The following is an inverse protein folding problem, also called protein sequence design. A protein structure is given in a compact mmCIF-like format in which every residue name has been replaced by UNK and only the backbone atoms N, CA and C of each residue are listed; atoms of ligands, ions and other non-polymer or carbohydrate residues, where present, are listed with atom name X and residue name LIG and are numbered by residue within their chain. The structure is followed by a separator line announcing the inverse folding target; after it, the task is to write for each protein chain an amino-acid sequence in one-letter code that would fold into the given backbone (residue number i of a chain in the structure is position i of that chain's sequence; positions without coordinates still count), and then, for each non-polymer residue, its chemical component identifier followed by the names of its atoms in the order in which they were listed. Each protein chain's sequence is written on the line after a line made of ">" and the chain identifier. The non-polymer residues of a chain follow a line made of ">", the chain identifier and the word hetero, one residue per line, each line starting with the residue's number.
data_IF_864715504511
#
_entry.id   IF_864715504511
#
_cell.length_a   1.000
_cell.length_b   1.000
_cell.length_c   1.000
_cell.angle_alpha   90.00
_cell.angle_beta   90.00
_cell.angle_gamma   90.00
#
_symmetry.space_group_name_H-M   'P 1'
#
loop_
_entity.id
_entity.type
_entity.pdbx_description
1 polymer ?
#
# COMPACT_ATOMS: atom_id res chain seq x y z
N UNK A 1 27.32 -58.91 55.75
CA UNK A 1 26.09 -58.32 56.38
C UNK A 1 26.74 -56.60 56.52
N UNK A 2 26.17 -55.60 55.90
CA UNK A 2 25.89 -54.60 55.68
C UNK A 2 24.62 -53.88 54.32
N UNK A 3 23.71 -53.12 55.35
CA UNK A 3 22.84 -52.54 54.22
C UNK A 3 23.03 -51.15 53.74
N UNK A 4 23.76 -50.82 52.54
CA UNK A 4 23.94 -49.63 52.39
C UNK A 4 22.22 -48.90 51.61
N UNK A 5 22.11 -48.08 52.26
CA UNK A 5 21.18 -47.34 52.11
C UNK A 5 21.35 -46.16 51.04
N UNK A 6 20.60 -46.21 49.91
CA UNK A 6 20.37 -45.31 49.00
C UNK A 6 19.79 -44.27 49.04
N UNK A 7 20.38 -43.05 49.33
CA UNK A 7 19.51 -41.90 49.43
C UNK A 7 19.02 -41.01 48.01
N UNK A 8 18.06 -40.56 47.79
CA UNK A 8 17.41 -40.13 46.20
C UNK A 8 18.24 -38.74 46.22
N UNK A 9 18.92 -38.34 45.28
CA UNK A 9 19.10 -36.63 44.64
C UNK A 9 17.94 -36.59 44.38
N UNK A 10 17.47 -35.48 45.26
CA UNK A 10 16.49 -34.36 44.71
C UNK A 10 16.78 -33.38 43.48
N UNK A 11 16.96 -33.63 42.14
CA UNK A 11 16.86 -32.53 40.78
C UNK A 11 16.07 -31.41 41.09
N UNK A 12 15.85 -30.44 41.83
CA UNK A 12 15.64 -29.34 42.07
C UNK A 12 15.45 -28.54 40.81
N UNK A 13 14.38 -28.34 39.65
CA UNK A 13 14.10 -27.62 38.42
C UNK A 13 14.05 -26.36 38.78
N UNK A 14 15.08 -25.41 38.79
CA UNK A 14 14.46 -23.61 38.91
C UNK A 14 14.39 -23.70 37.58
N UNK A 15 12.37 -23.34 37.65
CA UNK A 15 11.87 -22.72 36.65
C UNK A 15 12.54 -20.78 37.01
N UNK A 16 13.24 -20.99 36.24
CA UNK A 16 13.70 -18.94 35.95
C UNK A 16 12.09 -17.92 35.42
N UNK A 17 11.44 -18.02 36.28
CA UNK A 17 10.30 -17.06 35.67
C UNK A 17 10.81 -15.47 34.92
N UNK A 18 10.75 -15.60 34.06
CA UNK A 18 11.38 -13.98 33.66
C UNK A 18 10.18 -13.12 33.42
N UNK A 19 10.24 -12.36 34.65
CA UNK A 19 9.41 -11.57 34.72
C UNK A 19 9.66 -10.36 33.43
N UNK A 20 9.23 -10.41 32.70
CA UNK A 20 8.96 -9.20 31.41
C UNK A 20 7.82 -8.31 32.24
N UNK A 21 9.05 -7.40 33.02
CA UNK A 21 8.40 -6.27 33.33
C UNK A 21 8.38 -5.44 31.78
N UNK A 22 6.91 -5.50 31.22
CA UNK A 22 6.50 -4.99 30.06
C UNK A 22 5.57 -3.41 30.97
N UNK A 23 6.52 -2.58 30.51
CA UNK A 23 6.59 -1.15 30.25
C UNK A 23 4.68 -1.14 29.41
N UNK A 24 3.65 -1.02 29.72
CA UNK A 24 2.27 -1.12 29.19
C UNK A 24 2.17 0.68 28.66
N UNK A 25 3.14 1.02 28.01
CA UNK A 25 2.61 1.85 27.17
C UNK A 25 1.74 1.39 26.01
N UNK A 26 0.33 1.49 26.28
CA UNK A 26 -0.78 1.74 25.17
C UNK A 26 -0.52 2.25 24.29
N UNK A 27 0.28 1.12 23.29
CA UNK A 27 0.46 1.36 21.86
C UNK A 27 -0.60 0.81 21.13
N UNK A 28 -1.77 1.71 21.40
CA UNK A 28 -2.98 1.65 19.77
C UNK A 28 -2.16 1.51 18.65
N UNK A 29 -1.75 0.98 17.94
CA UNK A 29 -1.55 0.96 16.26
C UNK A 29 -2.35 1.39 15.40
N UNK A 30 -3.20 2.86 15.45
CA UNK A 30 -3.38 3.48 14.89
C UNK A 30 -1.95 4.29 14.62
N UNK A 31 -1.12 4.37 13.48
CA UNK A 31 0.13 5.61 12.96
C UNK A 31 -0.58 6.88 13.31
N UNK A 32 -1.01 6.77 14.60
CA UNK A 32 -1.18 8.28 15.47
C UNK A 32 -0.08 8.93 15.77
N UNK A 33 0.55 9.64 14.95
CA UNK A 33 1.06 10.63 15.68
C UNK A 33 0.79 10.89 17.00
N UNK A 34 1.40 10.76 18.21
CA UNK A 34 1.48 11.17 19.05
C UNK A 34 1.60 12.32 19.38
N UNK A 35 1.31 13.20 20.26
CA UNK A 35 1.56 14.46 20.02
C UNK A 35 2.26 15.33 19.03
N UNK A 36 1.74 16.50 18.43
CA UNK A 36 2.40 17.30 17.69
C UNK A 36 3.97 17.99 18.40
N UNK A 37 4.89 17.00 17.20
CA UNK A 37 6.48 17.42 17.55
C UNK A 37 6.59 17.91 16.04
N UNK A 38 7.15 19.93 16.50
CA UNK A 38 7.46 20.18 15.19
C UNK A 38 9.02 20.30 14.71
N UNK A 39 9.50 19.15 15.71
CA UNK A 39 10.72 18.74 15.51
C UNK A 39 10.57 17.28 14.55
N UNK A 40 10.01 16.51 14.51
CA UNK A 40 9.60 15.73 13.39
C UNK A 40 10.14 15.72 11.99
N UNK A 41 10.72 14.50 11.21
CA UNK A 41 11.35 14.76 10.14
C UNK A 41 10.05 14.66 9.16
N UNK A 42 9.61 15.41 8.13
CA UNK A 42 8.71 15.24 6.86
C UNK A 42 9.37 14.81 5.90
N UNK A 43 9.65 13.95 5.52
CA UNK A 43 10.68 13.29 4.33
C UNK A 43 9.83 13.57 2.90
N UNK A 44 10.16 13.77 2.27
CA UNK A 44 9.77 14.68 0.97
C UNK A 44 10.28 13.73 -0.39
N UNK A 45 9.39 12.71 -1.18
CA UNK A 45 9.85 12.18 -2.41
C UNK A 45 9.47 12.69 -3.71
N UNK A 46 10.84 12.81 -4.51
CA UNK A 46 10.07 13.28 -5.95
C UNK A 46 10.59 11.92 -6.53
N UNK A 47 9.82 11.91 -7.74
CA UNK A 47 10.10 10.79 -8.78
C UNK A 47 11.43 11.52 -10.06
N UNK A 48 12.53 11.06 -10.70
CA UNK A 48 13.17 11.87 -11.45
C UNK A 48 12.44 11.30 -13.10
N UNK A 49 11.92 12.24 -13.74
CA UNK A 49 11.57 12.41 -15.03
C UNK A 49 12.55 11.32 -15.90
N UNK A 50 12.04 10.48 -16.80
CA UNK A 50 12.68 9.32 -17.61
C UNK A 50 12.24 10.43 -19.41
N UNK A 51 13.06 11.37 -19.62
CA UNK A 51 12.64 11.64 -21.12
C UNK A 51 12.47 11.18 -21.95
N UNK A 52 12.99 9.44 -22.13
CA UNK A 52 12.79 8.72 -22.99
C UNK A 52 11.22 8.10 -23.20
N UNK A 53 10.02 8.54 -22.32
CA UNK A 53 9.00 8.23 -22.75
C UNK A 53 7.72 9.23 -22.02
N UNK A 54 6.84 9.41 -22.46
CA UNK A 54 6.01 10.26 -22.00
C UNK A 54 5.21 10.34 -20.91
N UNK A 55 5.39 9.71 -20.01
CA UNK A 55 4.69 9.18 -18.53
C UNK A 55 5.65 9.97 -17.76
N UNK A 56 5.16 11.23 -17.25
CA UNK A 56 5.66 11.66 -15.60
C UNK A 56 6.32 10.74 -14.78
N UNK A 57 7.02 10.76 -14.47
CA UNK A 57 7.84 9.91 -13.20
C UNK A 57 7.64 8.67 -13.46
N UNK A 58 7.11 7.93 -14.41
CA UNK A 58 7.15 6.18 -14.37
C UNK A 58 8.09 5.29 -14.02
N UNK A 59 8.87 5.96 -13.26
CA UNK A 59 10.51 5.38 -12.41
C UNK A 59 11.18 5.11 -12.91
N UNK A 60 11.52 4.98 -14.29
CA UNK A 60 12.99 4.62 -14.82
C UNK A 60 13.80 5.56 -14.63
N UNK A 61 14.21 6.73 -13.85
CA UNK A 61 14.59 7.30 -13.64
C UNK A 61 15.53 7.36 -12.46
N UNK A 62 14.44 6.47 -11.22
CA UNK A 62 14.88 6.82 -9.80
C UNK A 62 13.99 7.93 -8.95
N UNK A 63 14.44 7.83 -7.94
CA UNK A 63 13.49 8.79 -6.56
C UNK A 63 14.50 8.86 -6.17
N UNK A 64 14.26 10.51 -5.49
CA UNK A 64 14.67 11.53 -5.09
C UNK A 64 14.27 11.57 -3.33
N UNK A 65 15.03 11.61 -2.50
CA UNK A 65 14.43 12.14 -1.19
C UNK A 65 14.78 13.49 -0.05
N UNK A 66 14.43 14.46 0.44
CA UNK A 66 14.51 15.45 1.02
C UNK A 66 13.98 15.30 2.32
N UNK A 67 14.40 15.94 3.96
CA UNK A 67 13.65 15.59 4.62
C UNK A 67 14.17 17.16 5.34
N UNK A 68 12.76 17.79 6.03
CA UNK A 68 12.79 19.07 6.52
C UNK A 68 11.91 18.51 7.95
N UNK A 69 12.08 19.41 8.94
CA UNK A 69 11.14 19.61 10.21
C UNK A 69 9.84 19.87 9.65
N UNK A 70 9.06 19.25 10.74
CA UNK A 70 7.12 19.84 10.98
C UNK A 70 7.19 21.40 10.74
N UNK A 71 8.20 22.11 11.30
CA UNK A 71 7.93 23.51 11.47
C UNK A 71 8.00 24.03 10.50
N UNK A 72 9.60 23.34 9.26
CA UNK A 72 9.49 23.89 8.01
C UNK A 72 8.35 23.78 7.40
N UNK A 73 7.91 22.76 7.18
CA UNK A 73 6.83 22.28 6.55
C UNK A 73 5.91 23.28 6.26
N UNK A 74 5.58 23.22 7.44
CA UNK A 74 4.45 24.76 7.62
C UNK A 74 5.17 25.51 7.27
N UNK A 75 6.25 25.91 6.96
CA UNK A 75 6.88 27.57 7.40
C UNK A 75 6.74 28.01 5.19
N UNK A 76 5.66 28.35 4.42
CA UNK A 76 5.66 29.29 3.56
C UNK A 76 6.68 29.88 2.92
N UNK A 77 7.56 30.54 3.79
CA UNK A 77 9.13 31.07 3.49
C UNK A 77 10.47 30.19 3.24
N UNK A 78 9.87 28.70 3.75
CA UNK A 78 11.02 27.47 3.54
C UNK A 78 10.94 27.22 1.88
N UNK A 79 12.00 26.62 1.55
CA UNK A 79 12.41 26.52 0.15
C UNK A 79 13.09 25.03 -0.11
N UNK A 80 12.23 24.20 -0.80
CA UNK A 80 12.76 22.61 -1.06
C UNK A 80 13.21 22.12 -2.14
N UNK A 81 13.91 21.82 -2.90
CA UNK A 81 14.24 21.94 -3.93
C UNK A 81 14.91 19.88 -3.71
N UNK A 82 14.00 19.01 -4.04
CA UNK A 82 14.36 17.99 -3.06
C UNK A 82 15.36 17.22 -4.57
N UNK A 83 15.05 17.16 -6.31
CA UNK A 83 15.80 16.61 -7.06
C UNK A 83 16.98 17.51 -7.63
N UNK A 84 17.44 18.35 -6.93
CA UNK A 84 18.98 18.87 -6.71
C UNK A 84 19.73 18.75 -5.67
N UNK A 85 18.95 18.80 -4.20
CA UNK A 85 19.66 18.83 -3.06
C UNK A 85 19.70 17.71 -2.56
N UNK A 86 18.20 16.44 -2.77
CA UNK A 86 18.45 15.46 -1.93
C UNK A 86 18.95 14.32 -2.21
N UNK A 87 18.96 13.04 -1.28
CA UNK A 87 19.73 12.01 -1.79
C UNK A 87 18.96 10.94 -2.90
N UNK A 88 19.64 10.57 -3.60
CA UNK A 88 19.40 9.55 -4.40
C UNK A 88 18.99 8.07 -3.69
N UNK A 89 18.07 7.52 -3.96
CA UNK A 89 17.51 6.53 -3.31
C UNK A 89 18.26 4.95 -4.16
N UNK A 90 18.10 3.93 -3.29
CA UNK A 90 18.98 2.75 -4.10
C UNK A 90 17.64 2.32 -4.52
N UNK A 91 17.71 2.32 -5.94
CA UNK A 91 15.96 1.79 -6.87
C UNK A 91 16.26 1.85 -8.17
N UNK A 92 16.28 0.74 -9.50
CA UNK A 92 16.09 1.05 -10.73
C UNK A 92 15.23 1.54 -10.94
N UNK A 93 14.14 2.06 -10.17
CA UNK A 93 12.60 2.32 -10.68
C UNK A 93 12.14 3.30 -9.58
N UNK A 94 11.10 3.96 -9.63
CA UNK A 94 10.18 4.71 -8.81
C UNK A 94 10.52 4.03 -7.42
N UNK A 95 11.28 4.42 -6.30
CA UNK A 95 11.26 3.72 -4.89
C UNK A 95 9.84 3.58 -4.39
N UNK A 96 9.39 2.43 -3.75
CA UNK A 96 8.06 2.29 -3.09
C UNK A 96 8.70 2.67 -1.29
N UNK A 97 8.59 3.79 -1.57
CA UNK A 97 9.12 4.55 0.56
C UNK A 97 8.07 4.39 1.56
N UNK A 98 8.48 4.12 2.49
CA UNK A 98 7.69 4.06 3.79
C UNK A 98 8.46 4.87 4.73
N UNK A 99 7.92 5.30 5.80
CA UNK A 99 8.54 5.76 6.79
C UNK A 99 7.89 5.56 8.52
N UNK A 100 8.56 5.46 9.35
CA UNK A 100 8.54 5.16 11.07
C UNK A 100 7.37 6.09 11.08
N UNK A 101 6.86 6.07 12.48
CA UNK A 101 5.60 6.95 12.72
C UNK A 101 6.16 8.28 13.13
N UNK A 102 7.61 7.93 13.92
CA UNK A 102 8.30 8.89 14.33
C UNK A 102 9.07 10.08 13.33
N UNK A 103 9.13 9.97 12.31
CA UNK A 103 9.68 10.50 10.72
C UNK A 103 11.30 10.00 11.16
N UNK A 104 11.61 9.03 11.99
CA UNK A 104 13.12 8.96 12.29
C UNK A 104 14.07 7.87 11.35
N UNK A 105 12.60 7.17 10.85
CA UNK A 105 13.53 6.45 9.71
C UNK A 105 12.92 6.37 7.99
N UNK A 106 13.40 5.82 7.40
CA UNK A 106 13.04 5.80 5.98
C UNK A 106 13.38 4.24 5.66
N UNK A 107 12.36 3.54 4.81
CA UNK A 107 12.27 2.17 4.76
C UNK A 107 12.34 2.28 3.08
N UNK A 108 13.18 1.42 2.53
CA UNK A 108 12.98 0.91 0.85
C UNK A 108 12.77 -0.49 0.53
N UNK A 109 12.24 -0.81 -0.20
CA UNK A 109 12.63 -2.49 -0.61
C UNK A 109 12.88 -1.43 -2.27
N UNK A 110 14.19 -1.77 -3.04
CA UNK A 110 14.76 -1.71 -3.91
C UNK A 110 13.79 -2.37 -5.30
N UNK A 111 13.31 -2.03 -6.44
CA UNK A 111 12.54 -2.38 -7.09
C UNK A 111 12.47 -2.22 -8.60
N UNK A 112 12.97 -3.92 -9.01
CA UNK A 112 13.54 -4.36 -10.13
C UNK A 112 15.30 -3.86 -10.59
N UNK A 113 15.52 -4.24 -11.58
CA UNK A 113 16.93 -3.80 -12.02
C UNK A 113 18.31 -5.09 -10.83
N UNK A 114 19.40 -4.80 -10.61
CA UNK A 114 20.47 -6.43 -10.45
C UNK A 114 19.80 -5.98 -8.93
N UNK A 115 20.44 -5.16 -8.08
CA UNK A 115 19.42 -4.91 -6.71
C UNK A 115 18.40 -5.12 -6.29
N UNK A 116 17.11 -5.24 -7.54
CA UNK A 116 15.92 -5.73 -6.90
C UNK A 116 15.18 -6.38 -5.80
N UNK A 117 14.83 -6.18 -4.89
CA UNK A 117 14.34 -7.37 -3.50
C UNK A 117 15.13 -6.91 -2.99
N UNK A 118 16.56 -6.07 -2.54
CA UNK A 118 17.16 -5.43 -1.13
C UNK A 118 16.49 -4.51 -0.28
N UNK A 119 15.78 -4.66 0.53
CA UNK A 119 15.42 -3.91 1.56
C UNK A 119 16.75 -3.09 2.44
N UNK A 120 16.63 -1.58 2.44
CA UNK A 120 17.23 -0.82 3.08
C UNK A 120 16.56 -0.26 4.39
N UNK A 121 17.09 0.18 5.29
CA UNK A 121 16.35 1.10 6.59
C UNK A 121 17.78 2.15 6.45
N UNK A 122 17.14 3.67 7.17
CA UNK A 122 17.96 4.50 6.73
C UNK A 122 17.04 5.58 7.65
N UNK A 123 18.10 5.89 8.62
CA UNK A 123 18.00 7.26 9.71
C UNK A 123 18.06 8.47 8.79
N UNK A 124 17.33 9.73 10.02
CA UNK A 124 17.06 10.77 8.86
C UNK A 124 17.25 11.58 9.64
N UNK A 125 18.29 12.56 9.25
CA UNK A 125 18.92 13.40 9.86
C UNK A 125 18.85 14.68 9.21
N UNK A 126 17.91 15.16 8.79
CA UNK A 126 17.73 16.38 8.25
C UNK A 126 17.95 16.48 6.84
N UNK A 127 17.29 17.08 5.77
CA UNK A 127 18.01 17.60 4.04
C UNK A 127 17.79 16.50 3.70
N UNK A 128 19.45 16.17 3.23
CA UNK A 128 19.97 14.99 2.26
C UNK A 128 20.70 13.88 3.17
N UNK A 129 20.82 14.21 4.50
CA UNK A 129 21.38 13.27 5.24
C UNK A 129 20.90 12.06 6.44
N UNK A 130 20.49 11.02 5.15
CA UNK A 130 19.92 9.84 5.32
C UNK A 130 21.00 8.87 5.16
N UNK A 131 21.35 8.32 6.45
CA UNK A 131 22.05 6.88 7.05
C UNK A 131 21.59 5.80 6.91
N UNK A 132 22.28 4.70 6.27
CA UNK A 132 22.14 2.92 6.55
C UNK A 132 22.14 2.93 7.63
N UNK A 133 21.24 1.82 8.37
CA UNK A 133 20.97 1.41 9.48
C UNK A 133 20.58 0.00 9.72
N UNK A 134 21.14 -0.30 10.38
CA UNK A 134 21.09 -2.14 10.07
C UNK A 134 21.58 -2.79 8.97
N UNK A 135 21.20 -4.12 8.70
CA UNK A 135 21.88 -4.59 7.76
C UNK A 135 20.82 -4.40 6.72
N UNK A 136 21.38 -4.67 5.62
CA UNK A 136 20.87 -4.92 3.86
C UNK A 136 20.10 -6.61 4.05
N UNK A 137 18.84 -6.31 3.33
CA UNK A 137 18.18 -7.92 4.15
C UNK A 137 17.54 -8.23 2.15
N UNK A 138 17.81 -9.15 1.97
CA UNK A 138 17.58 -9.95 0.28
C UNK A 138 16.59 -10.49 0.11
N UNK A 139 15.25 -9.79 -0.01
CA UNK A 139 14.02 -10.46 -0.31
C UNK A 139 13.64 -11.16 -1.42
N UNK A 140 14.35 -10.94 -2.87
CA UNK A 140 14.35 -11.49 -3.91
C UNK A 140 13.66 -12.66 -4.39
N UNK A 141 14.61 -13.85 -3.45
CA UNK A 141 14.17 -15.70 -3.31
C UNK A 141 13.33 -15.28 -2.92
N UNK A 142 12.30 -14.85 -2.34
CA UNK A 142 11.10 -15.00 -2.00
C UNK A 142 9.90 -14.39 -2.16
N UNK A 143 9.77 -13.15 -2.89
CA UNK A 143 9.05 -12.42 -3.53
C UNK A 143 9.63 -11.31 -4.32
N UNK A 144 9.90 -12.14 -5.50
CA UNK A 144 11.18 -11.10 -6.38
C UNK A 144 11.66 -10.33 -6.42
N UNK A 145 12.42 -9.84 -7.51
CA UNK A 145 13.04 -8.52 -7.86
C UNK A 145 12.17 -7.22 -7.91
N UNK A 146 10.56 -7.22 -7.94
CA UNK A 146 9.74 -6.44 -8.02
C UNK A 146 9.17 -6.54 -7.02
N UNK A 147 9.29 -6.98 -5.48
CA UNK A 147 8.17 -7.08 -4.39
C UNK A 147 7.43 -5.73 -4.31
N UNK A 148 5.89 -6.07 -4.08
CA UNK A 148 5.41 -5.21 -3.22
C UNK A 148 4.85 -5.19 -1.74
N UNK A 149 5.16 -3.96 -1.33
CA UNK A 149 5.71 -4.30 0.41
C UNK A 149 5.09 -2.94 0.15
N UNK A 150 4.61 -2.69 1.77
CA UNK A 150 4.18 -1.70 3.30
C UNK A 150 4.84 -1.95 4.30
N UNK A 151 4.96 -1.01 5.17
CA UNK A 151 4.87 -1.10 6.52
C UNK A 151 3.86 -1.03 6.54
N UNK A 152 3.04 -2.12 6.87
CA UNK A 152 1.90 -3.05 7.91
C UNK A 152 1.52 -3.01 9.00
N UNK A 153 2.42 -2.39 9.76
CA UNK A 153 2.28 -1.97 11.55
C UNK A 153 3.59 -1.25 11.92
N UNK A 154 3.12 -0.67 12.79
CA UNK A 154 4.59 -0.18 12.66
C UNK A 154 5.69 -1.63 13.68
N UNK A 155 6.98 -0.91 12.84
CA UNK A 155 7.85 -1.86 12.74
C UNK A 155 7.91 -3.00 12.30
N UNK A 156 6.69 -3.36 11.43
CA UNK A 156 6.59 -4.35 10.56
C UNK A 156 6.46 -4.26 9.31
N UNK A 157 7.27 -5.07 9.07
CA UNK A 157 7.34 -4.90 7.29
C UNK A 157 6.95 -6.11 6.11
N UNK A 158 5.63 -5.67 5.37
CA UNK A 158 5.03 -7.16 4.41
C UNK A 158 5.30 -6.76 3.39
N UNK A 159 5.85 -7.96 2.44
CA UNK A 159 6.04 -8.02 0.59
C UNK A 159 5.41 -8.79 0.41
N UNK A 160 4.73 -9.13 -0.67
CA UNK A 160 3.79 -9.50 -1.53
C UNK A 160 3.89 -9.83 -2.92
N UNK A 161 3.63 -11.02 -3.27
CA UNK A 161 3.72 -11.50 -4.97
C UNK A 161 2.48 -12.22 -4.74
N UNK A 162 1.68 -11.66 -6.05
CA UNK A 162 0.58 -13.07 -6.65
C UNK A 162 1.14 -13.01 -8.33
N UNK A 163 1.69 -14.51 -8.45
CA UNK A 163 1.41 -14.76 -9.98
C UNK A 163 0.92 -15.80 -10.31
N UNK A 164 -0.27 -15.24 -11.52
CA UNK A 164 -1.39 -15.91 -12.01
C UNK A 164 -0.50 -17.52 -12.69
N UNK A 165 -1.27 -18.49 -12.27
CA UNK A 165 -0.82 -19.63 -12.64
C UNK A 165 -1.01 -19.85 -14.13
N UNK A 166 -0.66 -20.87 -14.71
CA UNK A 166 -0.84 -21.28 -16.70
C UNK A 166 -2.30 -21.42 -16.19
N UNK A 167 -3.59 -21.40 -17.36
CA UNK A 167 -4.81 -21.83 -17.60
C UNK A 167 -4.60 -23.47 -17.57
N UNK A 168 -4.84 -23.76 -16.85
CA UNK A 168 -5.25 -25.04 -16.97
C UNK A 168 -7.08 -25.77 -17.62
N UNK A 169 -6.71 -26.26 -18.58
CA UNK A 169 -7.50 -27.14 -20.00
C UNK A 169 -7.67 -28.36 -19.86
N UNK A 170 -8.95 -29.09 -20.61
CA UNK A 170 -8.96 -30.43 -21.08
C UNK A 170 -9.31 -30.60 -22.20
N UNK A 171 -9.44 -31.49 -23.28
CA UNK A 171 -9.79 -31.99 -24.59
C UNK A 171 -8.48 -31.67 -25.22
N UNK A 172 -8.64 -31.75 -26.86
CA UNK A 172 -7.10 -32.00 -27.60
C UNK A 172 -7.45 -31.09 -28.99
N UNK A 173 -6.93 -30.38 -29.93
CA UNK A 173 -7.26 -29.68 -30.87
C UNK A 173 -8.21 -30.47 -31.77
N UNK A 174 -8.88 -29.75 -32.05
CA UNK A 174 -9.35 -28.29 -31.96
C UNK A 174 -10.47 -27.65 -30.87
N UNK A 175 -10.67 -28.61 -30.26
CA UNK A 175 -11.90 -28.93 -28.88
C UNK A 175 -11.27 -28.58 -27.70
N UNK A 176 -11.25 -27.35 -26.62
CA UNK A 176 -10.78 -27.55 -25.58
C UNK A 176 -11.67 -26.73 -24.75
N UNK A 177 -11.66 -27.28 -23.51
CA UNK A 177 -12.06 -26.63 -21.90
C UNK A 177 -11.52 -25.98 -21.44
N UNK A 178 -11.86 -24.67 -21.25
CA UNK A 178 -11.11 -24.12 -19.76
C UNK A 178 -11.76 -24.71 -18.39
N UNK A 179 -10.95 -24.56 -17.19
CA UNK A 179 -11.07 -25.34 -16.14
C UNK A 179 -11.05 -24.10 -15.01
N UNK A 180 -9.94 -23.94 -15.29
CA UNK A 180 -9.66 -22.83 -14.67
C UNK A 180 -8.04 -21.97 -14.83
N UNK A 181 -8.03 -20.65 -13.80
CA UNK A 181 -6.69 -20.34 -13.88
C UNK A 181 -6.81 -19.67 -12.32
N UNK A 182 -6.13 -19.99 -11.40
CA UNK A 182 -5.96 -19.40 -10.19
C UNK A 182 -4.19 -18.79 -9.81
N UNK A 183 -3.92 -18.17 -8.64
CA UNK A 183 -2.89 -17.57 -8.09
C UNK A 183 -1.80 -18.60 -7.32
N UNK A 184 -1.06 -17.86 -7.41
CA UNK A 184 0.52 -18.31 -6.26
C UNK A 184 0.53 -17.21 -5.63
N UNK A 185 0.74 -17.39 -4.51
CA UNK A 185 0.92 -15.94 -3.32
C UNK A 185 1.96 -16.74 -2.42
N UNK A 186 3.06 -15.77 -2.84
CA UNK A 186 4.21 -15.74 -1.99
C UNK A 186 4.00 -14.14 -1.06
N UNK A 187 4.13 -14.50 0.13
CA UNK A 187 4.47 -13.41 1.37
C UNK A 187 6.02 -13.60 2.10
N UNK A 188 6.04 -12.34 2.57
CA UNK A 188 7.43 -12.38 3.48
C UNK A 188 7.13 -11.10 3.93
N UNK A 189 6.93 -11.50 5.75
CA UNK A 189 7.39 -10.44 6.15
C UNK A 189 8.87 -9.84 7.16
N UNK A 190 8.68 -8.53 7.62
CA UNK A 190 10.26 -8.06 8.06
C UNK A 190 9.79 -7.59 9.46
N UNK A 191 11.01 -7.58 10.17
CA UNK A 191 11.34 -6.87 10.96
C UNK A 191 12.17 -5.10 11.06
N UNK A 192 11.39 -4.15 10.63
CA UNK A 192 12.00 -2.62 10.29
C UNK A 192 12.86 -2.23 11.35
N UNK A 193 12.67 -2.81 12.94
CA UNK A 193 13.52 -2.18 13.90
C UNK A 193 14.75 -2.68 13.91
N UNK A 194 14.57 -3.79 13.48
CA UNK A 194 16.31 -4.59 13.40
C UNK A 194 16.23 -5.63 12.18
N UNK A 195 16.47 -4.57 10.76
CA UNK A 195 16.41 -5.18 9.59
C UNK A 195 16.49 -6.67 9.62
N UNK A 196 15.42 -7.82 9.42
CA UNK A 196 15.59 -8.96 9.05
C UNK A 196 13.88 -9.76 8.42
N UNK A 197 14.06 -11.00 8.25
CA UNK A 197 13.27 -11.22 7.62
C UNK A 197 12.44 -12.57 8.70
N UNK A 198 11.49 -12.09 9.34
CA UNK A 198 10.79 -13.14 10.26
C UNK A 198 10.29 -14.39 9.44
N UNK A 199 9.21 -13.94 8.93
CA UNK A 199 8.30 -15.11 8.01
C UNK A 199 8.07 -15.12 6.77
N UNK A 200 8.28 -16.22 5.62
CA UNK A 200 7.66 -16.54 4.42
C UNK A 200 7.17 -17.56 4.02
N UNK A 201 5.79 -17.05 3.24
CA UNK A 201 5.10 -18.33 2.66
C UNK A 201 5.05 -18.34 1.52
N UNK A 202 4.78 -19.50 1.00
CA UNK A 202 3.89 -19.88 -0.75
C UNK A 202 3.02 -20.69 -0.62
N UNK A 203 1.85 -20.51 -0.73
CA UNK A 203 0.59 -20.79 -1.20
C UNK A 203 0.52 -21.01 -3.15
N UNK A 204 0.84 -22.49 -3.57
CA UNK A 204 0.90 -22.55 -4.92
C UNK A 204 -0.97 -22.30 -5.55
N UNK A 205 -1.89 -22.64 -4.96
CA UNK A 205 -3.02 -21.98 -5.72
C UNK A 205 -3.93 -21.47 -4.39
N UNK A 206 -4.25 -20.14 -4.99
CA UNK A 206 -5.51 -19.18 -4.07
C UNK A 206 -6.16 -19.27 -5.62
N UNK A 207 -7.96 -19.31 -5.01
CA UNK A 207 -8.79 -19.70 -6.40
C UNK A 207 -9.95 -18.50 -5.69
N UNK A 208 -10.83 -18.11 -6.55
CA UNK A 208 -11.88 -17.36 -6.43
C UNK A 208 -13.00 -18.61 -5.94
N UNK A 209 -14.22 -18.26 -5.97
CA UNK A 209 -15.28 -19.56 -5.73
C UNK A 209 -15.49 -19.61 -6.63
N UNK A 210 -16.07 -21.52 -6.65
CA UNK A 210 -16.49 -21.42 -7.90
C UNK A 210 -16.98 -21.31 -8.99
N UNK A 211 -18.01 -20.74 -8.65
CA UNK A 211 -18.79 -20.12 -9.70
C UNK A 211 -17.78 -19.04 -10.81
N UNK A 212 -16.73 -18.20 -10.00
CA UNK A 212 -16.08 -17.13 -10.54
C UNK A 212 -15.20 -17.47 -11.31
N UNK A 213 -14.30 -19.03 -10.77
CA UNK A 213 -13.11 -19.85 -11.66
C UNK A 213 -14.28 -20.12 -12.96
N UNK A 214 -15.01 -20.73 -12.66
CA UNK A 214 -15.46 -21.63 -14.07
C UNK A 214 -16.26 -20.44 -15.06
N UNK A 215 -16.35 -19.19 -14.47
CA UNK A 215 -16.64 -17.52 -15.28
C UNK A 215 -15.37 -17.19 -15.77
N UNK A 216 -14.07 -17.57 -15.51
CA UNK A 216 -13.08 -17.45 -16.19
C UNK A 216 -12.12 -16.43 -15.47
N UNK A 217 -12.72 -15.56 -14.35
CA UNK A 217 -12.05 -15.22 -12.66
C UNK A 217 -10.78 -16.19 -12.18
N UNK A 218 -9.67 -14.53 -12.06
CA UNK A 218 -8.82 -15.26 -11.25
C UNK A 218 -8.00 -13.65 -10.47
N UNK A 219 -7.11 -13.80 -9.59
CA UNK A 219 -6.56 -12.82 -8.76
C UNK A 219 -5.38 -12.43 -9.90
N UNK A 220 -4.82 -11.53 -10.65
CA UNK A 220 -4.00 -11.28 -11.24
C UNK A 220 -2.73 -10.57 -10.60
N UNK A 221 -3.20 -10.09 -9.32
CA UNK A 221 -2.14 -9.02 -8.93
C UNK A 221 -2.67 -8.97 -7.69
N UNK A 222 -1.72 -8.80 -6.63
CA UNK A 222 -2.13 -8.12 -4.80
C UNK A 222 -1.09 -7.12 -4.50
N UNK A 223 -1.36 -6.66 -3.79
CA UNK A 223 -0.38 -5.35 -3.24
C UNK A 223 -1.18 -5.13 -1.80
N UNK A 224 -0.38 -4.17 -1.19
CA UNK A 224 -0.96 -3.37 -0.23
C UNK A 224 -1.17 -4.18 0.90
N UNK A 225 -0.44 -5.01 1.79
CA UNK A 225 -0.55 -5.79 3.02
C UNK A 225 -0.91 -4.41 3.95
N UNK A 226 -1.50 -5.15 4.98
CA UNK A 226 -1.87 -4.55 6.61
C UNK A 226 -1.83 -5.55 7.57
N UNK A 227 -1.20 -5.42 8.62
CA UNK A 227 -1.16 -6.40 9.78
C UNK A 227 -2.57 -5.81 10.76
N UNK A 228 -3.62 -6.39 11.42
CA UNK A 228 -4.35 -5.78 11.99
C UNK A 228 -4.35 -5.42 13.36
N UNK A 229 -4.83 -4.68 14.00
CA UNK A 229 -4.79 -4.49 15.54
C UNK A 229 -4.13 -5.77 16.89
N UNK A 230 -4.91 -6.82 16.62
CA UNK A 230 -4.18 -8.04 17.27
C UNK A 230 -3.22 -8.74 16.65
N UNK A 231 -2.70 -8.09 16.09
CA UNK A 231 -1.47 -9.11 15.39
C UNK A 231 -1.42 -10.13 14.95
N UNK A 232 -2.42 -10.54 14.46
CA UNK A 232 -3.44 -12.40 14.44
C UNK A 232 -3.37 -12.05 12.62
N UNK A 233 -4.00 -11.33 11.81
CA UNK A 233 -4.00 -11.58 10.70
C UNK A 233 -3.20 -10.37 9.63
N UNK A 234 -3.22 -10.59 8.56
CA UNK A 234 -2.79 -10.02 7.65
C UNK A 234 -4.07 -9.38 6.17
N UNK A 235 -4.10 -8.42 5.76
CA UNK A 235 -5.14 -8.22 4.80
C UNK A 235 -3.85 -7.99 3.46
N UNK A 236 -4.87 -8.14 2.32
CA UNK A 236 -3.81 -8.19 1.45
C UNK A 236 -4.98 -7.79 0.06
N UNK A 237 -4.64 -6.78 -0.44
CA UNK A 237 -5.40 -6.08 -1.55
C UNK A 237 -5.05 -7.03 -2.66
N UNK A 238 -5.93 -7.09 -3.48
CA UNK A 238 -6.72 -8.10 -4.88
C UNK A 238 -7.12 -7.53 -6.02
N UNK A 239 -6.54 -7.25 -7.15
CA UNK A 239 -6.78 -7.36 -8.57
C UNK A 239 -7.27 -8.41 -9.24
N UNK A 240 -8.40 -8.25 -9.98
CA UNK A 240 -9.21 -9.71 -10.38
C UNK A 240 -9.48 -9.39 -11.97
N UNK A 241 -8.73 -10.29 -13.29
CA UNK A 241 -9.45 -10.77 -14.13
C UNK A 241 -10.14 -11.22 -14.71
N UNK A 242 -10.41 -11.63 -16.05
CA UNK A 242 -11.65 -12.63 -16.55
C UNK A 242 -10.71 -13.06 -17.69
N UNK A 243 -10.31 -14.55 -17.73
CA UNK A 243 -10.29 -14.95 -19.01
C UNK A 243 -11.66 -15.29 -19.77
N UNK A 244 -11.68 -15.49 -20.57
CA UNK A 244 -12.90 -15.94 -21.80
C UNK A 244 -12.89 -17.64 -21.97
N UNK A 245 -13.49 -18.34 -21.28
CA UNK A 245 -13.52 -19.83 -20.91
C UNK A 245 -14.35 -20.18 -22.84
N UNK A 246 -14.70 -19.57 -23.58
CA UNK A 246 -15.34 -19.84 -24.94
C UNK A 246 -14.65 -19.09 -26.08
N UNK A 247 -13.71 -18.77 -26.10
CA UNK A 247 -12.87 -17.83 -26.68
C UNK A 247 -11.12 -18.11 -26.70
N UNK A 248 -10.92 -18.77 -27.34
CA UNK A 248 -9.11 -18.99 -27.73
C UNK A 248 -8.56 -19.34 -29.15
N UNK A 249 -7.18 -19.26 -28.84
CA UNK A 249 -6.02 -19.63 -30.49
C UNK A 249 -5.14 -20.70 -30.08
N UNK A 250 -5.31 -21.30 -31.04
CA UNK A 250 -3.97 -22.69 -31.05
C UNK A 250 -2.95 -22.34 -31.80
N UNK A 251 -1.98 -22.56 -30.91
CA UNK A 251 -0.47 -22.22 -31.66
C UNK A 251 -0.38 -23.20 -32.52
N UNK A 252 0.82 -23.43 -33.39
CA UNK A 252 1.50 -24.30 -33.83
C UNK A 252 1.88 -25.73 -33.16
N UNK A 253 1.81 -25.48 -32.06
CA UNK A 253 2.60 -26.76 -31.06
C UNK A 253 1.27 -27.19 -30.54
N UNK A 254 -0.32 -27.02 -30.70
CA UNK A 254 -1.10 -27.65 -30.53
C UNK A 254 -1.80 -26.90 -29.13
N UNK A 255 -0.86 -26.01 -28.43
CA UNK A 255 -1.63 -25.78 -26.93
C UNK A 255 -2.56 -24.36 -27.56
N UNK A 256 -3.56 -24.29 -26.56
CA UNK A 256 -4.31 -23.08 -26.34
C UNK A 256 -3.82 -22.36 -25.68
N UNK A 257 -4.46 -20.73 -26.31
CA UNK A 257 -4.18 -19.75 -25.56
C UNK A 257 -5.41 -18.97 -25.12
N UNK A 258 -6.21 -18.99 -24.25
CA UNK A 258 -7.54 -18.45 -23.76
C UNK A 258 -7.51 -17.19 -23.94
N UNK A 259 -8.25 -16.24 -24.85
CA UNK A 259 -8.36 -14.75 -24.82
C UNK A 259 -9.01 -14.05 -23.33
N UNK A 260 -8.28 -12.61 -23.22
CA UNK A 260 -8.66 -11.76 -21.96
C UNK A 260 -10.24 -11.39 -22.41
N UNK A 261 -11.02 -11.86 -21.00
CA UNK A 261 -12.46 -10.96 -21.53
C UNK A 261 -12.47 -9.38 -20.52
N UNK A 262 -12.14 -8.68 -21.90
CA UNK A 262 -11.97 -7.07 -21.34
C UNK A 262 -13.87 -6.73 -21.29
N UNK A 263 -14.71 -7.02 -21.42
CA UNK A 263 -15.97 -6.41 -21.72
C UNK A 263 -16.59 -6.38 -20.62
N UNK A 264 -16.31 -7.74 -19.92
CA UNK A 264 -16.99 -7.70 -17.68
C UNK A 264 -15.71 -8.09 -17.10
N UNK A 265 -14.78 -7.54 -17.18
CA UNK A 265 -13.29 -8.23 -16.67
C UNK A 265 -13.42 -8.14 -15.18
N UNK A 266 -14.39 -7.79 -14.49
CA UNK A 266 -14.08 -7.73 -12.61
C UNK A 266 -15.13 -8.26 -12.19
N UNK A 267 -15.02 -9.46 -11.38
CA UNK A 267 -15.41 -10.00 -10.10
C UNK A 267 -15.88 -8.72 -9.26
N UNK A 268 -16.66 -9.06 -8.23
CA UNK A 268 -16.54 -8.08 -6.90
C UNK A 268 -14.91 -7.90 -6.30
N UNK A 269 -15.49 -7.12 -5.44
CA UNK A 269 -14.04 -6.33 -4.86
C UNK A 269 -13.31 -7.37 -3.71
N UNK A 270 -12.16 -7.84 -3.98
CA UNK A 270 -11.34 -8.99 -3.18
C UNK A 270 -10.27 -8.59 -2.47
N UNK A 271 -10.22 -9.48 -1.23
CA UNK A 271 -8.89 -9.10 -0.15
C UNK A 271 -8.40 -11.14 0.11
N UNK A 272 -7.21 -10.93 0.11
CA UNK A 272 -6.84 -11.95 0.37
C UNK A 272 -6.40 -11.72 2.07
N UNK A 273 -6.76 -12.67 3.11
CA UNK A 273 -6.22 -13.03 4.21
C UNK A 273 -5.64 -13.99 4.58
N UNK A 274 -4.28 -13.55 5.36
CA UNK A 274 -3.52 -14.74 6.15
C UNK A 274 -3.41 -14.69 7.12
N UNK A 275 -2.87 -15.54 8.21
CA UNK A 275 -2.26 -15.54 9.45
C UNK A 275 -1.47 -15.02 9.66
N UNK A 276 -1.28 -14.03 10.76
CA UNK A 276 -0.08 -13.02 11.07
C UNK A 276 0.50 -13.92 12.71
N UNK A 277 1.85 -14.04 12.95
CA UNK A 277 3.18 -13.34 12.05
C UNK A 277 3.17 -14.87 10.93
N UNK A 278 2.39 -16.42 11.12
CA UNK A 278 2.92 -17.39 10.29
C UNK A 278 2.81 -16.76 8.52
N UNK A 279 2.18 -16.33 7.92
CA UNK A 279 1.79 -16.01 7.18
C UNK A 279 1.22 -17.03 6.24
N UNK A 280 0.90 -17.81 6.56
CA UNK A 280 -0.24 -19.16 6.21
C UNK A 280 -1.81 -19.07 6.04
N UNK A 281 -2.21 -19.68 5.64
CA UNK A 281 -4.22 -20.10 5.44
C UNK A 281 -4.52 -18.83 5.00
N UNK A 282 -3.84 -18.74 3.59
CA UNK A 282 -4.71 -17.54 2.84
C UNK A 282 -6.17 -17.62 2.53
N UNK A 283 -6.85 -17.14 2.68
CA UNK A 283 -8.49 -17.02 2.16
C UNK A 283 -8.67 -16.09 1.27
N UNK A 284 -9.60 -15.94 0.35
CA UNK A 284 -10.39 -14.63 -0.44
C UNK A 284 -11.64 -14.17 0.27
N UNK A 285 -11.79 -12.75 0.66
CA UNK A 285 -12.66 -12.94 1.07
C UNK A 285 -13.34 -11.57 0.02
N UNK A 286 -14.67 -11.38 0.01
CA UNK A 286 -15.37 -10.62 -1.10
C UNK A 286 -16.56 -9.84 -0.78
N UNK A 287 -16.69 -8.74 -1.18
CA UNK A 287 -17.13 -7.48 -1.10
C UNK A 287 -18.14 -7.59 -2.24
N UNK A 288 -19.69 -7.07 -1.94
CA UNK A 288 -20.75 -7.38 -2.83
C UNK A 288 -20.86 -5.81 -3.42
N UNK A 289 -20.13 -4.69 -2.52
CA UNK A 289 -20.48 -3.40 -2.16
C UNK A 289 -19.89 -2.73 -3.88
N UNK A 290 -18.83 -2.97 -4.15
CA UNK A 290 -18.00 -2.77 -5.18
C UNK A 290 -17.37 -3.71 -6.05
N UNK A 291 -16.85 -3.41 -7.84
CA UNK A 291 -16.30 -4.51 -8.26
C UNK A 291 -14.71 -3.82 -8.73
N UNK A 292 -14.30 -2.24 -7.53
CA UNK A 292 -12.92 -1.72 -7.61
C UNK A 292 -11.90 -2.37 -7.32
N UNK A 293 -10.91 -2.33 -7.79
CA UNK A 293 -10.04 -3.34 -7.30
C UNK A 293 -9.22 -3.16 -5.87
N UNK A 294 -8.81 -3.51 -5.43
CA UNK A 294 -8.34 -3.44 -3.61
C UNK A 294 -6.66 -3.31 -3.56
N UNK A 295 -5.95 -3.51 -5.03
CA UNK A 295 -4.78 -3.91 -4.21
C UNK A 295 -4.17 -2.38 -4.77
N UNK A 296 -4.52 -1.07 -5.11
CA UNK A 296 -4.12 0.01 -5.18
C UNK A 296 -2.69 -0.11 -6.30
N UNK A 297 -1.72 1.10 -6.58
CA UNK A 297 -0.93 0.92 -6.77
C UNK A 297 0.33 2.09 -7.02
N UNK A 298 1.60 1.28 -6.13
CA UNK A 298 2.33 1.88 -5.38
C UNK A 298 2.08 3.08 -4.03
N UNK A 299 0.84 3.08 -3.69
CA UNK A 299 -0.24 4.12 -3.07
C UNK A 299 -0.53 3.10 -1.56
N UNK A 300 -0.60 3.22 -0.53
CA UNK A 300 -1.40 2.77 0.69
C UNK A 300 -2.99 3.14 0.77
N UNK A 301 -3.17 2.11 0.42
CA UNK A 301 -4.73 1.75 0.26
C UNK A 301 -5.87 1.36 1.25
N UNK A 302 -5.20 1.16 2.57
CA UNK A 302 -5.87 0.27 3.74
C UNK A 302 -5.41 0.74 5.02
N UNK A 303 -5.63 0.67 5.90
CA UNK A 303 -5.57 1.10 7.14
C UNK A 303 -6.82 0.81 8.11
N UNK A 304 -6.17 0.93 9.67
CA UNK A 304 -6.82 -0.08 10.62
C UNK A 304 -7.21 1.15 11.21
N UNK A 305 -8.67 1.46 11.80
CA UNK A 305 -9.70 2.23 12.30
C UNK A 305 -9.02 2.30 13.54
N UNK A 306 -10.26 3.34 14.61
CA UNK A 306 -9.73 3.49 15.80
C UNK A 306 -10.44 2.11 16.70
N UNK A 307 -11.86 1.82 16.08
CA UNK A 307 -12.35 0.81 16.13
C UNK A 307 -12.06 -0.58 15.65
N UNK A 308 -10.74 -0.56 15.52
CA UNK A 308 -10.08 -1.84 14.63
C UNK A 308 -10.48 -2.55 13.76
N UNK A 309 -11.69 -1.74 12.78
CA UNK A 309 -11.84 -2.44 11.41
C UNK A 309 -10.88 -1.98 10.88
N UNK A 310 -10.76 -2.60 9.10
CA UNK A 310 -9.52 -2.68 8.22
C UNK A 310 -10.74 -1.57 7.48
N UNK A 311 -10.23 -0.43 7.36
CA UNK A 311 -10.74 0.40 5.93
C UNK A 311 -9.68 0.79 4.83
N UNK A 312 -10.55 0.03 3.72
CA UNK A 312 -10.09 -0.29 2.52
C UNK A 312 -10.70 0.90 1.26
N UNK A 313 -9.44 1.73 0.66
CA UNK A 313 -10.33 2.61 -0.94
C UNK A 313 -10.03 1.31 -1.85
N UNK A 314 -10.86 1.53 -2.50
CA UNK A 314 -10.30 0.49 -4.21
C UNK A 314 -10.32 1.90 -5.45
N UNK A 315 -10.09 1.19 -6.56
CA UNK A 315 -10.10 2.02 -7.86
C UNK A 315 -11.56 1.99 -8.01
N UNK A 316 -11.61 3.34 -9.10
CA UNK A 316 -13.11 2.87 -9.59
C UNK A 316 -13.57 1.83 -10.14
N UNK A 317 -15.07 1.35 -10.36
CA UNK A 317 -15.73 0.16 -10.87
C UNK A 317 -14.70 -0.30 -12.28
N UNK A 318 -13.95 0.65 -12.82
CA UNK A 318 -13.73 1.01 -14.20
C UNK A 318 -14.43 0.82 -15.27
N UNK A 319 -14.68 1.35 -16.93
CA UNK A 319 -15.40 1.36 -17.86
C UNK A 319 -16.56 2.25 -17.81
N UNK A 320 -16.29 3.57 -16.95
CA UNK A 320 -17.43 4.86 -16.58
C UNK A 320 -18.74 4.11 -15.43
N UNK A 321 -18.34 2.52 -14.90
CA UNK A 321 -19.54 2.49 -13.92
C UNK A 321 -19.59 3.11 -12.80
N UNK A 322 -18.52 3.78 -12.58
CA UNK A 322 -18.58 4.58 -10.85
C UNK A 322 -17.34 4.34 -10.24
N UNK A 323 -17.35 5.59 -9.42
CA UNK A 323 -16.33 5.30 -8.38
C UNK A 323 -15.43 4.60 -7.39
N UNK A 324 -14.25 5.78 -6.84
CA UNK A 324 -13.45 4.40 -5.85
C UNK A 324 -14.54 4.46 -4.74
N UNK A 325 -14.68 3.05 -4.34
CA UNK A 325 -15.60 3.10 -2.66
C UNK A 325 -14.27 2.80 -1.45
N UNK A 326 -14.59 3.53 -0.20
CA UNK A 326 -13.68 2.71 0.83
C UNK A 326 -14.48 1.57 1.59
N UNK A 327 -14.39 0.41 1.58
CA UNK A 327 -14.76 -0.77 2.54
C UNK A 327 -14.27 -0.73 3.44
N UNK A 328 -15.25 -1.70 4.36
CA UNK A 328 -14.77 -2.46 5.95
C UNK A 328 -14.36 -3.33 6.02
N UNK A 329 -13.91 -3.66 6.53
CA UNK A 329 -13.78 -5.43 7.25
C UNK A 329 -13.45 -5.66 8.35
N UNK A 330 -14.33 -6.18 9.23
CA UNK A 330 -14.78 -6.50 10.30
C UNK A 330 -13.85 -6.97 11.11
N UNK A 331 -13.06 -6.46 12.24
CA UNK A 331 -12.05 -6.99 13.22
C UNK A 331 -12.93 -8.03 13.88
N UNK A 332 -14.34 -8.27 13.71
CA UNK A 332 -14.67 -9.19 14.42
C UNK A 332 -14.66 -10.78 14.18
N UNK A 333 -14.80 -10.45 12.27
CA UNK A 333 -15.34 -11.80 11.90
C UNK A 333 -13.91 -12.20 10.75
N UNK A 334 -13.18 -11.05 10.37
CA UNK A 334 -12.16 -11.00 9.39
C UNK A 334 -12.72 -10.88 8.04
N UNK A 335 -13.92 -10.34 7.93
CA UNK A 335 -14.25 -10.62 6.43
C UNK A 335 -14.72 -9.00 6.23
N UNK A 336 -15.61 -8.99 4.69
CA UNK A 336 -16.15 -7.79 4.63
C UNK A 336 -17.30 -7.92 5.13
N UNK A 337 -17.49 -6.00 6.09
CA UNK A 337 -19.01 -5.64 6.37
C UNK A 337 -19.71 -5.25 5.21
N UNK A 338 -20.29 -6.15 4.34
CA UNK A 338 -21.08 -5.47 3.38
C UNK A 338 -22.52 -4.68 3.37
N UNK A 339 -23.09 -4.59 4.61
CA UNK A 339 -23.81 -3.35 5.39
C UNK A 339 -23.24 -1.90 4.96
N UNK A 340 -22.10 -1.68 4.74
CA UNK A 340 -21.40 -0.72 4.86
C UNK A 340 -20.62 -0.25 3.50
N UNK A 341 -20.53 0.40 2.84
CA UNK A 341 -19.60 1.25 2.12
C UNK A 341 -19.36 2.88 2.09
N UNK A 342 -18.40 3.26 2.27
CA UNK A 342 -18.38 4.68 1.81
C UNK A 342 -18.09 5.50 0.38
N UNK A 343 -18.98 5.82 -0.41
CA UNK A 343 -19.07 6.57 -1.49
C UNK A 343 -17.98 7.65 -2.43
N UNK A 344 -17.27 8.23 -2.69
CA UNK A 344 -16.62 9.07 -2.88
C UNK A 344 -17.21 9.94 -3.60
N UNK A 345 -17.78 9.58 -4.75
CA UNK A 345 -18.83 9.86 -6.17
C UNK A 345 -19.96 10.55 -5.03
N UNK A 346 -20.17 9.99 -4.28
CA UNK A 346 -22.08 10.34 -3.80
C UNK A 346 -21.38 11.60 -2.49
N UNK A 347 -20.26 11.62 -1.68
CA UNK A 347 -19.92 12.38 -0.80
C UNK A 347 -19.86 13.48 -1.62
N UNK A 348 -19.13 13.36 -2.75
CA UNK A 348 -18.53 14.68 -3.14
C UNK A 348 -19.85 15.61 -4.10
N UNK A 349 -20.51 14.63 -4.58
CA UNK A 349 -21.67 14.78 -6.07
C UNK A 349 -20.87 15.12 -7.19
N UNK A 350 -19.90 13.83 -7.63
CA UNK A 350 -18.76 14.31 -8.52
C UNK A 350 -19.61 12.37 -9.23
N UNK A 351 -18.82 11.95 -10.49
CA UNK A 351 -18.77 11.05 -10.93
C UNK A 351 -17.88 10.32 -11.32
N UNK A 352 -17.02 8.66 -11.50
CA UNK A 352 -15.78 8.53 -11.43
C UNK A 352 -14.65 8.81 -11.27
N UNK A 353 -14.72 9.14 -9.43
CA UNK A 353 -13.61 9.25 -8.85
C UNK A 353 -12.84 7.94 -8.61
N UNK A 354 -11.53 8.08 -9.02
CA UNK A 354 -10.32 7.16 -8.61
C UNK A 354 -9.19 7.87 -7.24
N UNK A 355 -9.63 7.14 -6.26
CA UNK A 355 -8.74 7.11 -5.62
C UNK A 355 -7.31 6.90 -5.70
N UNK A 356 -6.56 7.67 -5.31
CA UNK A 356 -5.11 7.53 -5.67
C UNK A 356 -3.72 7.14 -4.70
N UNK A 357 -4.10 7.96 -3.74
CA UNK A 357 -3.72 7.49 -2.05
C UNK A 357 -4.89 7.88 -1.01
N UNK A 358 -5.27 7.58 -0.33
CA UNK A 358 -5.75 7.57 1.14
C UNK A 358 -5.02 7.86 2.31
N UNK A 359 -5.10 8.70 3.26
CA UNK A 359 -4.55 8.59 4.57
C UNK A 359 -5.94 8.58 5.97
N UNK A 360 -6.00 7.41 7.10
CA UNK A 360 -6.69 7.41 7.80
C UNK A 360 -6.24 8.74 9.19
N UNK A 361 -6.19 9.73 9.68
CA UNK A 361 -5.82 10.03 10.73
C UNK A 361 -6.73 10.44 12.20
N UNK A 362 -7.97 9.45 12.18
CA UNK A 362 -8.32 9.06 13.42
C UNK A 362 -9.33 9.16 13.12
N UNK A 363 -10.61 8.88 14.50
CA UNK A 363 -11.55 9.80 14.91
C UNK A 363 -12.39 9.41 13.17
N UNK A 364 -12.62 8.65 12.35
CA UNK A 364 -13.34 8.30 11.44
C UNK A 364 -13.01 9.42 10.08
N UNK A 365 -11.93 10.57 10.52
CA UNK A 365 -11.70 10.79 9.40
C UNK A 365 -10.65 10.33 8.35
N UNK A 366 -10.70 11.04 7.13
CA UNK A 366 -9.40 10.93 6.23
C UNK A 366 -9.46 11.65 5.30
N UNK A 367 -8.38 11.55 4.35
CA UNK A 367 -7.89 12.45 3.18
C UNK A 367 -7.10 11.87 2.37
N UNK A 368 -8.11 12.22 1.38
CA UNK A 368 -8.19 11.45 0.28
C UNK A 368 -7.26 12.18 -1.27
N UNK A 369 -6.84 11.80 -1.59
CA UNK A 369 -6.02 12.10 -3.11
C UNK A 369 -7.05 11.65 -4.13
N UNK A 370 -7.19 12.12 -5.19
CA UNK A 370 -8.03 11.74 -6.28
C UNK A 370 -7.99 12.36 -7.52
N UNK A 371 -8.67 11.76 -8.71
CA UNK A 371 -8.40 11.84 -9.87
C UNK A 371 -9.95 11.30 -10.33
N UNK A 372 -10.29 12.62 -11.51
CA UNK A 372 -11.64 11.98 -12.70
C UNK A 372 -11.38 11.34 -13.57
N UNK A 373 -11.91 9.49 -13.66
CA UNK A 373 -11.83 8.88 -15.05
C UNK A 373 -12.64 9.84 -15.85
N UNK A 374 -12.21 9.65 -16.95
CA UNK A 374 -12.94 10.18 -18.21
C UNK A 374 -13.86 9.07 -19.32
N UNK A 375 -14.65 9.65 -19.95
CA UNK A 375 -15.04 8.95 -20.93
C UNK A 375 -13.95 7.88 -21.74
N UNK A 376 -12.49 8.80 -21.97
CA UNK A 376 -11.87 7.48 -22.30
C UNK A 376 -10.79 6.53 -21.53
N UNK A 377 -11.78 6.95 -20.03
CA UNK A 377 -10.93 5.61 -19.63
C UNK A 377 -9.52 6.18 -18.78
N UNK A 378 -9.05 7.70 -18.92
CA UNK A 378 -8.30 8.19 -18.55
C UNK A 378 -8.36 8.85 -16.96
N UNK A 379 -7.19 8.99 -16.41
CA UNK A 379 -7.28 9.69 -14.95
C UNK A 379 -7.06 10.96 -15.66
N UNK A 380 -8.37 11.89 -14.94
CA UNK A 380 -7.54 13.24 -15.44
C UNK A 380 -7.66 14.18 -14.06
N UNK A 381 -6.80 15.09 -14.02
CA UNK A 381 -6.72 16.23 -12.50
C UNK A 381 -6.41 15.77 -11.64
N UNK A 382 -6.11 16.42 -10.50
CA UNK A 382 -5.79 16.09 -9.26
C UNK A 382 -6.43 17.10 -7.95
N UNK A 383 -6.97 15.94 -7.26
CA UNK A 383 -7.71 16.69 -6.14
C UNK A 383 -7.92 16.16 -4.93
N UNK A 384 -7.93 16.64 -3.80
CA UNK A 384 -7.93 16.53 -2.78
C UNK A 384 -9.22 16.75 -1.79
N UNK A 385 -9.78 16.03 -0.75
CA UNK A 385 -10.67 16.52 -0.23
C UNK A 385 -10.30 15.51 1.03
N UNK A 386 -11.27 15.97 2.30
CA UNK A 386 -11.06 15.36 3.84
C UNK A 386 -12.57 14.52 3.86
N UNK A 387 -12.66 13.37 4.24
CA UNK A 387 -14.03 12.71 4.05
C UNK A 387 -13.94 12.49 5.83
N UNK A 388 -15.18 12.14 6.15
CA UNK A 388 -15.99 11.55 7.56
C UNK A 388 -16.47 10.48 7.32
N UNK A 389 -15.81 9.64 7.54
CA UNK A 389 -16.47 7.70 7.40
C UNK A 389 -17.77 7.51 8.27
N UNK A 390 -17.77 8.21 8.98
CA UNK A 390 -19.16 8.41 10.06
C UNK A 390 -20.56 8.82 9.83
N UNK A 391 -20.06 9.60 9.00
CA UNK A 391 -21.77 10.47 8.22
C UNK A 391 -21.82 10.45 6.65
N UNK A 392 -20.67 9.72 6.66
CA UNK A 392 -20.73 9.93 4.75
C UNK A 392 -20.60 11.00 3.78
N UNK A 393 -19.94 11.73 4.28
CA UNK A 393 -19.60 13.14 3.65
C UNK A 393 -18.43 13.64 3.64
N UNK A 394 -18.14 14.31 2.74
CA UNK A 394 -16.67 14.96 2.04
C UNK A 394 -16.90 16.22 1.79
N UNK A 395 -15.69 16.64 1.94
CA UNK A 395 -15.28 18.05 1.68
C UNK A 395 -13.98 18.17 0.66
N UNK A 396 -14.69 18.72 -0.61
CA UNK A 396 -13.04 19.09 -1.71
C UNK A 396 -12.73 20.31 -1.10
N UNK A 397 -11.15 20.20 -1.11
CA UNK A 397 -10.40 21.61 -1.21
C UNK A 397 -9.62 22.33 -2.30
N UNK A 398 -9.92 23.31 -2.45
CA UNK A 398 -9.34 23.68 -3.85
C UNK A 398 -8.27 24.32 -4.02
N UNK A 399 -7.10 23.69 -4.76
CA UNK A 399 -5.75 23.96 -5.01
C UNK A 399 -5.62 24.46 -6.39
N UNK A 400 -4.54 25.07 -6.20
CA UNK A 400 -4.00 25.68 -7.75
C UNK A 400 -3.98 24.60 -9.29
N UNK A 401 -4.36 24.65 -10.24
CA UNK A 401 -4.32 23.85 -11.28
C UNK A 401 -4.49 22.74 -11.35
N UNK A 402 -5.86 22.46 -10.65
CA UNK A 402 -6.11 21.29 -10.39
C UNK A 402 -6.52 19.84 -11.54
N UNK A 403 -6.97 21.02 -12.85
CA UNK A 403 -7.07 19.95 -13.91
C UNK A 403 -5.35 19.41 -14.62
N UNK A 404 -4.44 20.54 -14.32
CA UNK A 404 -3.38 20.00 -14.91
C UNK A 404 -2.52 19.25 -13.74
N UNK A 405 -2.90 18.50 -12.57
CA UNK A 405 -2.02 18.22 -11.64
C UNK A 405 -2.73 16.65 -11.82
N UNK A 406 -1.21 15.83 -11.33
CA UNK A 406 -1.51 14.55 -11.77
C UNK A 406 -1.08 13.65 -10.82
N UNK A 407 -1.61 12.92 -10.08
CA UNK A 407 -1.32 12.17 -8.79
C UNK A 407 -1.22 10.33 -9.06
N UNK A 408 -1.31 10.56 -10.24
CA UNK A 408 -0.81 9.16 -10.58
C UNK A 408 0.45 7.84 -9.82
N UNK A 409 1.34 8.82 -9.49
CA UNK A 409 2.27 8.28 -9.15
C UNK A 409 2.61 8.45 -7.20
N UNK A 410 1.77 9.20 -6.77
CA UNK A 410 1.99 9.51 -5.54
C UNK A 410 1.69 8.36 -4.47
N UNK A 411 2.21 8.15 -3.37
CA UNK A 411 2.20 7.01 -2.78
C UNK A 411 2.06 7.15 -1.18
N UNK A 412 2.05 8.46 -0.54
CA UNK A 412 2.18 8.64 0.88
C UNK A 412 1.24 10.23 0.95
N UNK A 413 0.71 10.17 2.45
CA UNK A 413 0.15 12.07 2.91
C UNK A 413 0.89 11.54 4.22
N UNK A 414 1.74 12.90 4.09
CA UNK A 414 2.11 12.56 5.77
C UNK A 414 1.28 13.30 7.08
N UNK A 415 1.73 12.81 8.27
CA UNK A 415 0.86 12.93 9.20
C UNK A 415 2.32 13.30 10.56
N UNK A 416 1.59 14.25 11.63
CA UNK A 416 2.21 14.63 12.72
C UNK A 416 1.31 15.42 13.49
N UNK A 417 0.89 14.45 14.58
CA UNK A 417 -0.06 15.01 15.80
C UNK A 417 -1.20 15.33 14.57
N UNK A 418 -1.81 16.79 14.29
CA UNK A 418 -2.91 17.37 14.08
C UNK A 418 -2.62 17.81 12.38
N UNK A 419 -1.22 17.59 11.76
CA UNK A 419 -1.26 18.28 11.06
C UNK A 419 -1.11 17.11 9.47
N UNK A 420 -1.60 17.36 8.54
CA UNK A 420 -1.84 16.41 7.79
C UNK A 420 -0.83 17.12 6.42
N UNK A 421 -0.14 16.19 5.75
CA UNK A 421 1.18 17.15 4.80
C UNK A 421 0.60 16.77 3.39
N UNK A 422 0.44 16.98 2.35
CA UNK A 422 0.84 16.95 0.94
C UNK A 422 1.17 17.84 0.41
N UNK A 423 2.29 16.90 -0.99
CA UNK A 423 3.02 17.97 -1.17
C UNK A 423 2.16 17.58 -2.73
N UNK A 424 2.23 18.94 -3.22
CA UNK A 424 1.04 19.43 -4.53
C UNK A 424 2.26 20.52 -5.30
N UNK A 425 2.31 19.52 -6.57
CA UNK A 425 2.72 20.69 -7.88
C UNK A 425 2.54 19.60 -9.10
N UNK A 426 2.16 20.50 -10.26
CA UNK A 426 2.09 20.24 -11.19
C UNK A 426 3.24 19.57 -11.95
N UNK A 427 3.39 18.08 -12.86
CA UNK A 427 4.77 17.84 -13.16
C UNK A 427 5.73 18.78 -13.53
N UNK A 428 6.73 18.49 -13.08
CA UNK A 428 7.82 19.88 -14.07
C UNK A 428 7.49 21.05 -13.58
N UNK A 429 6.76 21.79 -12.98
CA UNK A 429 6.56 23.18 -12.24
C UNK A 429 6.94 22.78 -10.49
N UNK A 430 7.03 24.10 -10.01
CA UNK A 430 7.24 24.18 -8.40
C UNK A 430 5.80 24.13 -7.94
N UNK A 431 5.75 23.95 -6.72
CA UNK A 431 4.32 23.56 -6.35
C UNK A 431 4.61 24.54 -4.66
N UNK A 432 3.75 23.19 -3.73
CA UNK A 432 4.24 23.89 -1.93
C UNK A 432 3.66 22.74 -1.30
N UNK A 433 3.84 21.83 -0.18
CA UNK A 433 3.73 20.96 0.75
C UNK A 433 1.79 22.26 0.91
N UNK A 434 1.52 21.27 1.26
CA UNK A 434 -0.34 22.07 1.76
C UNK A 434 -0.29 21.18 2.98
N UNK A 435 -0.77 22.18 4.17
CA UNK A 435 -0.78 21.87 5.77
C UNK A 435 -2.40 21.32 5.91
N UNK A 436 -2.89 20.37 6.09
CA UNK A 436 -4.49 20.26 6.69
C UNK A 436 -4.40 20.10 8.35
N UNK A 437 -5.14 20.91 8.62
CA UNK A 437 -5.42 20.26 10.07
C UNK A 437 -6.95 19.47 10.05
N UNK A 438 -6.30 18.04 10.53
CA UNK A 438 -6.80 16.95 11.02
C UNK A 438 -8.66 16.95 11.98
N UNK A 439 -8.30 17.90 12.49
CA UNK A 439 -9.35 18.34 13.69
C UNK A 439 -10.41 19.59 13.05
N UNK A 440 -9.94 20.93 12.53
CA UNK A 440 -10.93 21.57 11.90
C UNK A 440 -11.60 21.69 10.59
N UNK A 441 -9.97 20.66 9.66
CA UNK A 441 -10.03 20.63 8.60
C UNK A 441 -9.42 22.16 8.13
N UNK A 442 -9.08 22.84 8.18
CA UNK A 442 -8.29 24.40 7.51
C UNK A 442 -7.10 23.83 7.09
N UNK A 443 -7.49 24.56 6.18
CA UNK A 443 -5.82 24.07 4.95
C UNK A 443 -5.03 25.57 4.86
N UNK A 444 -3.45 25.25 5.04
CA UNK A 444 -2.58 26.19 4.73
C UNK A 444 -1.98 25.81 3.90
N UNK A 445 -0.99 27.13 3.45
CA UNK A 445 0.08 26.69 2.39
C UNK A 445 1.32 26.77 2.81
N UNK A 446 1.93 25.42 3.28
CA UNK A 446 3.62 25.65 3.39
C UNK A 446 4.61 25.17 3.22
N UNK A 447 5.66 24.93 3.14
CA UNK A 447 7.10 24.73 2.01
C UNK A 447 6.59 24.95 0.50
N UNK A 448 7.64 25.82 -0.05
CA UNK A 448 7.51 25.86 -1.55
C UNK A 448 8.30 24.58 -1.58
N UNK A 449 8.11 24.05 -3.09
CA UNK A 449 8.34 23.27 -3.48
C UNK A 449 9.32 23.62 -4.45
N UNK A 450 10.22 23.66 -5.03
CA UNK A 450 11.08 23.86 -6.33
C UNK A 450 11.16 22.56 -7.23
N UNK A 451 10.77 22.62 -8.33
CA UNK A 451 11.02 21.32 -9.58
C UNK A 451 11.68 21.95 -10.62
N UNK A 452 12.20 20.87 -11.29
CA UNK A 452 12.92 20.52 -12.57
C UNK A 452 12.96 19.76 -13.30
N UNK A 453 13.37 20.06 -14.77
CA UNK A 453 13.39 18.80 -15.37
C UNK A 453 12.57 17.70 -15.05
N UNK A 454 11.01 17.79 -15.28
CA UNK A 454 10.16 17.13 -15.51
C UNK A 454 9.61 16.14 -14.11
N UNK A 455 10.28 16.52 -13.34
CA UNK A 455 9.98 15.86 -12.10
C UNK A 455 9.10 15.83 -11.35
N UNK A 456 8.52 15.12 -10.81
CA UNK A 456 7.06 15.10 -9.73
C UNK A 456 6.92 14.79 -8.54
N UNK A 457 6.88 14.99 -7.61
CA UNK A 457 6.51 14.93 -6.01
C UNK A 457 5.88 13.76 -5.99
N UNK A 458 6.27 12.57 -5.04
CA UNK A 458 5.24 11.19 -5.34
C UNK A 458 5.11 10.79 -3.51
N UNK A 459 5.62 12.07 -2.77
CA UNK A 459 4.90 11.58 -1.25
C UNK A 459 5.20 12.52 -0.55
N UNK A 460 5.09 12.71 1.03
CA UNK A 460 5.29 12.93 2.27
C UNK A 460 4.98 11.85 3.15
N UNK A 461 6.04 11.74 3.77
CA UNK A 461 6.11 10.87 4.70
C UNK A 461 6.61 11.22 6.51
#
# INVERSE_FOLDING_TARGET
>A
MSKMLSRPVMIGAVVAAFAFAGCNKNSGSSDDGNEQDDSRWITISAAIDDPSNDNPADGDAGTMVYSISAADAKNPATVVNVLRDGMHVRSSRTARLQSSADGNFLYNIQYTGEDGGIFNKYSVHGAADFRASGAEVETATYVSTSPRWLKAAEGVGVAVRGTANPTVYSGTSPNFTFTERTTTVDLLSLNLNEPQIVNTSKTTRVALSDEEVAAGYYIWRIDVPVVNRAGNKVYIGAGVQKMNPNSFTVAANGTPTFATDNTSPRAFAKTIVADYPSLQNPVVISSTQTRGATNGYRSTMQYIGDDGHVYQATSGEGFGNGGSKILRISSATNDYDNSWAFSLDAALGVSNSYIETWRYVGNNIGYVVYSIVNAAGERTGGYVARIDLSNNTARKYTLPSETSLYFGQIQNIGLNGDDVFIAVAVPGQAGNIYVFDKVSGDMTVGAKLENQNGGQFIGAY
#
